data_IF_225874390365
#
_entry.id   IF_225874390365
#
_cell.length_a   1.000
_cell.length_b   1.000
_cell.length_c   1.000
_cell.angle_alpha   90.00
_cell.angle_beta   90.00
_cell.angle_gamma   90.00
#
_symmetry.space_group_name_H-M   'P 1'
#
loop_
_entity.id
_entity.type
_entity.pdbx_description
1 polymer ?
#
# COMPACT_ATOMS: atom_id res chain seq x y z
N UNK A 1 -11.08 -9.88 -9.76
CA UNK A 1 -10.99 -8.47 -10.44
C UNK A 1 -11.82 -7.40 -9.67
N UNK A 2 -12.98 -8.06 -8.51
CA UNK A 2 -13.36 -7.46 -7.70
C UNK A 2 -12.60 -6.46 -6.59
N UNK A 3 -11.64 -6.97 -6.39
CA UNK A 3 -10.38 -6.26 -4.87
C UNK A 3 -10.00 -5.11 -5.58
N UNK A 4 -10.01 -4.76 -7.10
CA UNK A 4 -9.08 -3.97 -7.19
C UNK A 4 -10.28 -2.73 -7.62
N UNK A 5 -11.59 -2.60 -7.26
CA UNK A 5 -12.36 -2.08 -7.00
C UNK A 5 -12.70 -1.31 -5.63
N UNK A 6 -11.79 -2.20 -4.15
CA UNK A 6 -11.51 -1.28 -3.17
C UNK A 6 -10.57 -0.76 -3.14
N UNK A 7 -9.39 -0.09 -3.86
CA UNK A 7 -8.18 -0.02 -3.53
C UNK A 7 -9.05 1.68 -3.95
N UNK A 8 -7.79 2.80 -3.13
CA UNK A 8 -8.39 3.90 -3.13
C UNK A 8 -8.23 4.10 -1.74
N UNK A 9 -8.83 3.53 -0.51
CA UNK A 9 -8.88 4.00 0.90
C UNK A 9 -7.73 4.63 1.40
N UNK A 10 -6.63 3.84 1.05
CA UNK A 10 -5.01 4.52 1.43
C UNK A 10 -4.93 6.08 0.98
N UNK A 11 -5.39 6.67 0.49
CA UNK A 11 -5.48 7.67 0.29
C UNK A 11 -5.31 8.41 1.11
N UNK A 12 -6.73 8.10 1.44
CA UNK A 12 -7.35 9.12 2.71
C UNK A 12 -6.34 9.35 3.94
N UNK A 13 -5.03 8.39 4.01
CA UNK A 13 -3.91 8.88 5.01
C UNK A 13 -2.85 9.56 4.03
N UNK A 14 -2.87 10.18 3.14
CA UNK A 14 -1.90 10.98 2.25
C UNK A 14 -2.39 12.93 2.87
N UNK A 15 -3.77 13.09 3.71
CA UNK A 15 -4.29 13.98 3.55
C UNK A 15 -4.27 13.72 5.22
N UNK A 16 -3.15 12.96 5.84
CA UNK A 16 -3.27 13.36 7.70
C UNK A 16 -2.92 14.58 7.72
N UNK A 17 -2.41 15.36 7.14
CA UNK A 17 -1.68 16.61 7.62
C UNK A 17 -2.64 17.90 7.34
N UNK A 18 -4.09 17.56 6.48
CA UNK A 18 -4.99 18.54 6.25
C UNK A 18 -6.25 18.12 7.23
N UNK A 19 -6.12 16.93 8.60
CA UNK A 19 -7.54 16.71 8.86
C UNK A 19 -6.89 16.70 10.48
N UNK A 20 -7.68 18.09 11.50
CA UNK A 20 -7.98 18.74 12.01
C UNK A 20 -7.12 17.49 13.59
N UNK A 21 -8.25 15.80 13.80
CA UNK A 21 -7.71 15.07 14.59
C UNK A 21 -7.10 13.79 14.01
N UNK A 22 -5.98 13.80 13.20
CA UNK A 22 -5.43 12.92 12.70
C UNK A 22 -5.55 11.15 13.17
N UNK A 23 -5.08 11.37 14.52
CA UNK A 23 -5.50 10.22 15.50
C UNK A 23 -6.63 8.92 15.45
N UNK A 24 -7.83 10.24 15.57
CA UNK A 24 -9.29 9.43 15.63
C UNK A 24 -10.07 9.64 14.00
N UNK A 25 -9.56 10.46 13.30
CA UNK A 25 -10.64 10.99 12.00
C UNK A 25 -10.11 10.48 11.09
N UNK A 26 -8.64 10.02 10.45
CA UNK A 26 -8.17 8.62 9.70
C UNK A 26 -9.07 7.57 9.77
N UNK A 27 -8.57 6.71 10.87
CA UNK A 27 -9.16 5.17 11.15
C UNK A 27 -10.76 5.27 10.19
N UNK A 28 -12.14 6.20 11.98
CA UNK A 28 -13.38 6.27 11.82
C UNK A 28 -13.34 6.78 9.77
N UNK A 29 -12.65 7.36 8.77
CA UNK A 29 -12.98 7.72 7.86
C UNK A 29 -12.55 6.44 6.76
N UNK A 30 -11.26 5.90 7.17
CA UNK A 30 -10.88 4.71 5.77
C UNK A 30 -11.91 3.29 6.55
N UNK A 31 -12.10 3.68 7.67
CA UNK A 31 -13.32 1.97 7.89
C UNK A 31 -14.77 2.19 7.29
N UNK A 32 -15.12 3.73 7.80
CA UNK A 32 -16.20 4.11 7.54
C UNK A 32 -16.26 4.22 5.75
N UNK A 33 -15.89 4.43 5.08
CA UNK A 33 -15.27 4.40 3.60
C UNK A 33 -15.29 3.27 2.93
N UNK A 34 -14.67 2.36 3.24
CA UNK A 34 -14.84 1.10 2.98
C UNK A 34 -16.35 -0.26 3.02
N UNK A 35 -16.48 0.78 4.18
CA UNK A 35 -18.32 -0.49 4.95
C UNK A 35 -19.09 0.03 3.99
N UNK A 36 -19.47 1.26 3.46
CA UNK A 36 -20.45 2.16 2.98
C UNK A 36 -19.92 1.73 1.13
N UNK A 37 -18.81 1.69 1.00
CA UNK A 37 -18.55 0.89 -0.59
C UNK A 37 -18.68 -0.08 -0.47
N UNK A 38 -18.60 -0.99 0.29
CA UNK A 38 -18.63 -2.69 0.43
C UNK A 38 -20.64 -2.73 0.07
N UNK A 39 -21.23 -2.28 1.01
CA UNK A 39 -22.81 -2.32 0.74
C UNK A 39 -23.25 -1.47 -0.82
N UNK A 40 -22.62 -0.51 -1.35
CA UNK A 40 -22.69 -0.34 -2.53
C UNK A 40 -22.35 -0.93 -3.34
N UNK A 41 -21.98 -2.01 -3.60
CA UNK A 41 -21.10 -3.02 -4.46
C UNK A 41 -21.65 -4.40 -4.35
N UNK A 42 -22.46 -4.35 -3.19
CA UNK A 42 -23.29 -5.70 -3.15
C UNK A 42 -24.27 -4.94 -3.67
N UNK A 43 -24.62 -4.18 -3.46
CA UNK A 43 -26.54 -3.57 -4.06
C UNK A 43 -26.01 -3.48 -5.42
N UNK A 44 -25.21 -2.82 -6.10
CA UNK A 44 -24.98 -2.82 -7.21
C UNK A 44 -24.55 -4.19 -8.17
N UNK A 45 -24.09 -5.48 -7.57
CA UNK A 45 -24.13 -6.81 -7.79
C UNK A 45 -25.28 -7.48 -7.96
N UNK A 46 -25.93 -7.31 -6.70
CA UNK A 46 -27.54 -7.68 -7.06
C UNK A 46 -28.21 -7.07 -7.87
N UNK A 47 -28.69 -5.98 -8.11
CA UNK A 47 -29.37 -5.03 -9.13
C UNK A 47 -28.69 -5.80 -10.69
N UNK A 48 -27.45 -5.73 -10.88
CA UNK A 48 -27.22 -5.93 -12.35
C UNK A 48 -27.55 -7.70 -12.35
N UNK A 49 -27.20 -8.51 -11.27
CA UNK A 49 -27.60 -9.86 -11.84
C UNK A 49 -29.33 -9.94 -11.49
N UNK A 50 -30.17 -9.26 -11.20
CA UNK A 50 -31.63 -9.05 -11.60
C UNK A 50 -31.98 -8.96 -12.84
N UNK A 51 -31.09 -7.53 -14.01
CA UNK A 51 -31.20 -7.18 -15.00
C UNK A 51 -31.40 -8.02 -15.99
N UNK A 52 -30.13 -8.67 -16.20
CA UNK A 52 -29.19 -9.28 -17.27
C UNK A 52 -29.07 -10.49 -16.50
N UNK A 53 -28.89 -12.19 -17.86
CA UNK A 53 -28.53 -13.08 -17.62
C UNK A 53 -27.15 -13.02 -17.90
N UNK A 54 -26.38 -13.73 -16.79
CA UNK A 54 -24.47 -13.66 -16.81
C UNK A 54 -23.60 -13.66 -17.93
N UNK A 55 -24.36 -14.29 -19.05
CA UNK A 55 -23.70 -14.53 -20.60
C UNK A 55 -23.96 -12.94 -21.29
N UNK A 56 -24.56 -11.98 -21.08
CA UNK A 56 -24.92 -10.72 -21.56
C UNK A 56 -24.70 -9.88 -21.20
N UNK A 57 -23.92 -9.77 -20.14
CA UNK A 57 -23.22 -8.86 -19.26
C UNK A 57 -21.70 -8.35 -20.18
N UNK A 58 -21.96 -7.12 -20.68
CA UNK A 58 -20.57 -6.32 -21.44
C UNK A 58 -19.78 -6.19 -20.31
N UNK A 59 -18.59 -6.35 -20.71
CA UNK A 59 -17.37 -6.27 -19.73
C UNK A 59 -16.71 -4.75 -19.70
N UNK A 60 -16.86 -4.00 -20.82
CA UNK A 60 -16.55 -2.29 -20.54
C UNK A 60 -17.63 -1.54 -20.39
N UNK A 61 -18.48 -2.18 -20.36
CA UNK A 61 -19.56 -0.84 -19.95
C UNK A 61 -20.55 -1.80 -19.82
N UNK A 62 -20.67 -2.25 -18.53
CA UNK A 62 -21.53 -2.86 -18.12
C UNK A 62 -23.12 -2.32 -17.51
N UNK A 63 -22.95 -1.23 -16.99
CA UNK A 63 -23.96 -0.42 -16.93
C UNK A 63 -24.69 -0.05 -17.62
N UNK A 64 -23.96 0.80 -18.57
CA UNK A 64 -24.38 1.23 -19.70
C UNK A 64 -25.09 0.90 -20.85
N UNK A 65 -24.51 -0.47 -20.89
CA UNK A 65 -25.06 -1.37 -22.16
C UNK A 65 -26.11 -2.01 -21.57
N UNK A 66 -26.31 -2.19 -20.36
CA UNK A 66 -27.14 -3.32 -19.93
C UNK A 66 -29.11 -2.30 -20.06
N UNK A 67 -28.80 -1.12 -19.82
CA UNK A 67 -29.98 -0.09 -20.18
C UNK A 67 -29.95 0.48 -22.02
N UNK A 68 -28.99 -0.03 -22.96
CA UNK A 68 -28.94 0.15 -24.52
C UNK A 68 -30.05 -0.41 -25.05
N UNK A 69 -30.97 -0.23 -25.60
CA UNK A 69 -32.30 -0.58 -26.55
C UNK A 69 -33.30 -0.86 -25.48
N UNK A 70 -33.63 -0.33 -23.88
CA UNK A 70 -34.55 -0.18 -23.25
C UNK A 70 -35.05 0.88 -22.88
N UNK A 71 -34.14 1.64 -22.37
CA UNK A 71 -34.18 3.26 -22.31
C UNK A 71 -32.72 4.11 -22.06
N UNK A 72 -32.43 4.93 -23.18
CA UNK A 72 -31.49 5.51 -23.66
C UNK A 72 -31.44 6.41 -22.80
N UNK A 73 -32.63 7.27 -22.61
CA UNK A 73 -31.98 8.18 -21.52
C UNK A 73 -31.22 8.13 -19.79
N UNK A 74 -31.72 6.22 -19.65
CA UNK A 74 -30.72 6.14 -18.50
C UNK A 74 -29.69 5.47 -18.47
N UNK A 75 -29.41 5.39 -19.79
CA UNK A 75 -28.09 4.85 -20.46
C UNK A 75 -27.21 5.65 -20.75
N UNK A 76 -27.35 6.72 -21.11
CA UNK A 76 -26.62 8.00 -21.03
C UNK A 76 -26.51 8.57 -19.49
N UNK A 77 -27.22 8.92 -18.52
CA UNK A 77 -27.18 9.38 -17.38
C UNK A 77 -26.42 9.12 -16.52
N UNK A 78 -26.25 7.41 -16.34
CA UNK A 78 -25.56 6.43 -15.95
C UNK A 78 -23.85 6.60 -16.77
N UNK A 79 -23.81 6.71 -17.85
CA UNK A 79 -22.59 7.16 -18.90
C UNK A 79 -21.72 8.27 -18.12
N UNK A 80 -22.40 8.84 -18.19
CA UNK A 80 -22.30 10.69 -17.61
C UNK A 80 -21.51 10.30 -16.40
N UNK A 81 -22.51 9.90 -15.64
CA UNK A 81 -22.15 9.94 -13.95
C UNK A 81 -21.24 8.78 -14.07
N UNK A 82 -20.88 7.97 -14.68
CA UNK A 82 -19.57 6.72 -14.49
C UNK A 82 -18.44 7.60 -15.10
N UNK A 83 -18.18 8.15 -15.81
CA UNK A 83 -17.44 9.12 -16.73
C UNK A 83 -16.74 10.47 -15.67
N UNK A 84 -17.45 10.78 -14.75
CA UNK A 84 -17.67 11.91 -13.83
C UNK A 84 -16.81 11.20 -12.64
N UNK A 85 -17.62 9.92 -12.32
CA UNK A 85 -17.01 9.04 -11.00
C UNK A 85 -14.95 8.98 -11.79
N UNK A 86 -14.98 8.39 -12.82
CA UNK A 86 -13.85 7.51 -13.38
C UNK A 86 -12.83 9.03 -13.10
N UNK A 87 -13.33 10.35 -13.75
CA UNK A 87 -12.35 11.72 -13.50
C UNK A 87 -11.92 12.19 -12.25
N UNK A 88 -13.13 11.92 -11.21
CA UNK A 88 -12.52 12.37 -9.93
C UNK A 88 -11.79 11.02 -9.12
N UNK A 89 -12.23 9.93 -9.66
CA UNK A 89 -10.97 9.13 -8.94
C UNK A 89 -9.59 9.50 -9.98
N UNK A 90 -9.38 9.50 -10.98
CA UNK A 90 -8.33 9.87 -11.46
C UNK A 90 -7.67 11.18 -10.86
N UNK A 91 -8.43 12.14 -10.42
CA UNK A 91 -7.87 13.48 -9.72
C UNK A 91 -6.98 12.93 -8.78
N UNK A 92 -8.11 12.54 -7.72
CA UNK A 92 -7.88 11.85 -6.33
C UNK A 92 -6.49 11.19 -6.34
N UNK A 93 -6.51 10.08 -7.31
CA UNK A 93 -4.55 10.03 -7.31
C UNK A 93 -3.46 10.30 -7.57
N UNK A 94 -3.93 11.29 -8.86
CA UNK A 94 -2.61 12.39 -9.32
C UNK A 94 -2.36 13.19 -8.12
N UNK A 95 -3.20 13.83 -6.71
CA UNK A 95 -3.19 14.25 -6.05
C UNK A 95 -2.17 13.47 -4.91
N UNK A 96 -2.11 11.98 -4.71
CA UNK A 96 -1.63 11.69 -3.94
C UNK A 96 -0.35 11.31 -3.96
N UNK A 97 -0.10 10.65 -5.62
CA UNK A 97 1.16 10.14 -6.40
C UNK A 97 1.94 11.61 -5.84
N UNK A 98 1.64 12.81 -6.73
CA UNK A 98 2.58 13.88 -6.50
C UNK A 98 3.15 14.22 -4.72
N UNK A 99 2.67 13.96 -3.87
CA UNK A 99 2.75 14.55 -2.47
C UNK A 99 3.58 13.12 -1.89
N UNK A 100 3.38 12.05 -2.24
CA UNK A 100 4.59 10.57 -2.39
C UNK A 100 5.63 11.28 -3.00
N UNK A 101 5.54 11.40 -4.15
CA UNK A 101 6.94 11.64 -4.45
C UNK A 101 7.55 13.19 -4.18
N UNK A 102 7.03 13.96 -3.55
CA UNK A 102 7.26 15.27 -2.76
C UNK A 102 7.93 14.71 -1.77
N UNK A 103 7.54 14.01 -0.82
CA UNK A 103 8.57 13.93 0.41
C UNK A 103 9.48 12.75 -0.13
N UNK A 104 9.31 11.59 -0.95
CA UNK A 104 10.57 11.11 -1.84
C UNK A 104 11.45 11.70 -2.19
N UNK A 105 11.12 12.59 -2.71
CA UNK A 105 12.20 14.00 -3.37
C UNK A 105 13.29 14.34 -1.87
N UNK A 106 12.42 15.04 -0.86
CA UNK A 106 12.95 15.64 0.74
C UNK A 106 14.10 14.48 1.19
N UNK A 107 13.58 13.20 0.81
CA UNK A 107 14.54 12.14 1.83
C UNK A 107 15.41 11.57 0.21
N UNK A 108 15.51 12.87 -0.38
CA UNK A 108 16.92 12.41 -1.32
C UNK A 108 17.28 11.20 -2.12
N UNK A 109 15.93 10.42 -1.97
CA UNK A 109 15.97 9.19 -2.80
C UNK A 109 15.86 9.12 -3.97
N UNK A 110 15.27 10.44 -4.39
CA UNK A 110 14.89 10.69 -6.00
C UNK A 110 15.35 12.18 -6.12
N UNK A 111 15.96 12.43 -7.45
CA UNK A 111 16.36 13.73 -7.80
C UNK A 111 15.76 15.02 -6.53
N UNK A 112 16.39 15.62 -6.53
CA UNK A 112 15.99 16.97 -5.26
C UNK A 112 14.98 17.86 -6.45
N UNK A 113 14.97 17.68 -7.45
CA UNK A 113 13.91 18.77 -8.58
C UNK A 113 12.60 18.37 -7.92
N UNK A 114 12.22 16.98 -7.89
CA UNK A 114 11.02 16.33 -7.44
C UNK A 114 10.29 16.70 -6.40
N UNK A 115 11.07 17.43 -5.36
CA UNK A 115 11.26 18.45 -4.05
C UNK A 115 10.71 19.68 -3.98
N UNK A 116 10.86 20.11 -5.13
CA UNK A 116 10.49 21.41 -5.41
C UNK A 116 9.27 21.85 -5.66
N UNK A 117 8.92 22.82 -4.56
CA UNK A 117 7.32 22.80 -4.71
C UNK A 117 7.22 24.94 -5.24
N UNK A 118 6.13 25.26 -6.07
CA UNK A 118 6.09 26.23 -6.53
C UNK A 118 5.63 27.38 -5.93
N UNK A 119 6.04 28.31 -5.42
CA UNK A 119 6.43 29.20 -4.62
C UNK A 119 5.15 30.17 -4.12
N UNK A 120 3.94 30.41 -5.33
CA UNK A 120 2.69 30.96 -5.66
C UNK A 120 1.85 29.89 -5.20
N UNK A 121 1.69 29.15 -5.71
CA UNK A 121 0.78 27.31 -5.70
C UNK A 121 0.72 26.59 -4.40
N UNK A 122 2.68 26.27 -3.48
CA UNK A 122 2.52 25.62 -2.63
C UNK A 122 2.19 24.11 -2.91
N UNK A 123 2.20 23.76 -4.43
CA UNK A 123 1.92 22.42 -5.25
C UNK A 123 3.27 21.90 -5.85
N UNK A 124 3.65 20.76 -5.73
CA UNK A 124 4.86 20.06 -6.31
C UNK A 124 4.54 20.12 -8.02
N UNK A 125 4.89 21.14 -8.84
CA UNK A 125 3.68 20.91 -10.23
C UNK A 125 4.98 20.00 -11.34
N UNK A 126 6.22 20.39 -10.75
CA UNK A 126 7.16 18.89 -11.47
C UNK A 126 6.69 17.63 -11.20
N UNK A 127 7.16 17.50 -9.99
CA UNK A 127 6.62 15.95 -9.97
C UNK A 127 5.14 15.33 -10.47
N UNK A 128 3.81 16.08 -10.34
CA UNK A 128 3.00 16.24 -10.94
C UNK A 128 2.75 16.04 -12.61
N UNK A 129 3.68 17.00 -12.78
CA UNK A 129 3.57 16.81 -14.62
C UNK A 129 3.85 15.55 -15.02
N UNK A 130 5.15 15.43 -14.24
CA UNK A 130 6.04 13.83 -14.36
C UNK A 130 5.80 12.54 -14.63
N UNK A 131 4.77 12.66 -13.72
CA UNK A 131 4.25 11.71 -12.75
C UNK A 131 2.69 11.63 -13.86
N UNK A 132 2.17 12.53 -14.12
CA UNK A 132 1.13 12.66 -15.08
C UNK A 132 1.44 12.21 -16.81
N UNK A 133 2.46 12.93 -17.22
CA UNK A 133 3.31 12.27 -18.36
C UNK A 133 3.59 11.07 -18.81
N UNK A 134 3.96 10.51 -17.44
CA UNK A 134 4.48 9.26 -17.49
C UNK A 134 3.63 8.22 -17.30
N UNK A 135 2.51 8.45 -16.49
CA UNK A 135 1.23 7.51 -16.31
C UNK A 135 0.66 7.67 -17.78
N UNK A 136 0.22 8.32 -18.50
CA UNK A 136 -0.54 8.62 -19.77
C UNK A 136 0.35 7.95 -20.81
N UNK A 137 1.65 7.72 -20.75
CA UNK A 137 2.56 7.26 -21.66
C UNK A 137 2.09 5.70 -21.38
N UNK A 138 2.27 5.49 -20.23
CA UNK A 138 1.63 3.47 -20.17
C UNK A 138 0.20 3.21 -20.56
N UNK A 139 -0.57 4.03 -19.84
CA UNK A 139 -1.44 4.02 -20.52
C UNK A 139 -1.79 4.14 -21.94
N UNK A 140 -0.65 4.67 -22.82
CA UNK A 140 -1.22 4.78 -24.40
C UNK A 140 0.02 3.70 -24.91
N UNK A 141 0.44 3.09 -24.33
CA UNK A 141 1.26 1.95 -24.66
C UNK A 141 0.88 0.70 -23.99
N UNK A 142 -0.20 0.27 -23.22
CA UNK A 142 0.11 -1.52 -22.26
C UNK A 142 -1.74 -1.38 -21.89
N UNK A 143 -2.13 -2.52 -22.39
CA UNK A 143 -3.59 -3.16 -22.51
C UNK A 143 -4.09 -3.21 -21.13
N UNK A 144 -5.49 -2.42 -20.83
CA UNK A 144 -5.99 -2.27 -19.49
C UNK A 144 -5.81 -3.82 -18.85
N UNK A 145 -6.16 -5.20 -19.03
CA UNK A 145 -6.02 -6.38 -18.69
C UNK A 145 -4.40 -6.67 -18.28
N UNK A 146 -3.52 -5.66 -18.59
CA UNK A 146 -1.89 -5.67 -18.10
C UNK A 146 -1.60 -5.10 -17.42
N UNK A 147 -2.18 -4.26 -17.32
CA UNK A 147 -2.60 -3.45 -15.69
C UNK A 147 -2.81 -4.15 -14.80
N UNK A 148 -4.40 -4.34 -14.77
CA UNK A 148 -4.82 -4.63 -13.74
C UNK A 148 -4.16 -5.86 -13.11
N UNK A 149 -3.90 -7.06 -13.98
CA UNK A 149 -2.90 -7.96 -13.35
C UNK A 149 -1.73 -7.65 -12.44
N UNK A 150 -0.96 -6.44 -12.99
CA UNK A 150 0.27 -5.60 -12.60
C UNK A 150 -0.02 -5.36 -11.23
N UNK A 151 -1.09 -4.39 -11.08
CA UNK A 151 -1.25 -3.39 -10.44
C UNK A 151 -1.66 -4.22 -9.04
N UNK A 152 -2.68 -5.62 -9.13
CA UNK A 152 -2.90 -6.40 -8.45
C UNK A 152 -1.92 -7.10 -7.55
N UNK A 153 -1.41 -7.26 -8.29
CA UNK A 153 -0.02 -8.36 -7.71
C UNK A 153 0.56 -7.19 -7.40
N UNK A 154 0.74 -6.13 -7.28
CA UNK A 154 1.68 -5.08 -6.36
C UNK A 154 1.09 -4.48 -4.97
N UNK A 155 -0.62 -4.45 -5.35
CA UNK A 155 -1.49 -4.33 -4.04
C UNK A 155 -1.34 -5.12 -3.15
N UNK A 156 -1.40 -6.71 -3.67
CA UNK A 156 -1.61 -7.43 -2.75
C UNK A 156 -0.09 -8.04 -1.87
N UNK A 157 0.58 -7.68 -2.87
CA UNK A 157 1.99 -7.63 -1.70
C UNK A 157 2.49 -6.36 -1.14
N UNK A 158 1.58 -5.23 -1.38
CA UNK A 158 2.10 -4.17 -0.72
C UNK A 158 1.06 -4.79 0.98
N UNK A 159 -0.12 -5.56 0.63
CA UNK A 159 -0.87 -5.35 1.70
C UNK A 159 -0.39 -6.29 2.70
N UNK A 160 -0.20 -7.95 2.27
CA UNK A 160 0.55 -8.57 2.94
C UNK A 160 1.88 -7.83 3.77
N UNK A 161 2.78 -7.24 2.84
CA UNK A 161 3.78 -6.08 3.69
C UNK A 161 3.32 -5.59 4.80
N UNK A 162 2.51 -4.78 5.03
CA UNK A 162 1.40 -4.10 5.55
C UNK A 162 1.20 -5.36 6.74
N UNK A 163 0.25 -6.59 6.60
CA UNK A 163 -0.03 -7.07 7.55
C UNK A 163 1.53 -7.54 8.70
N UNK A 164 2.19 -7.80 7.43
CA UNK A 164 3.21 -8.55 8.49
C UNK A 164 3.81 -7.66 9.23
N UNK A 165 4.18 -6.36 8.53
CA UNK A 165 4.54 -5.25 9.49
C UNK A 165 3.45 -4.79 10.88
N UNK A 166 2.29 -5.10 10.61
CA UNK A 166 1.59 -4.58 11.77
C UNK A 166 1.91 -5.44 13.25
N UNK A 167 1.78 -7.00 12.93
CA UNK A 167 2.45 -7.87 13.84
C UNK A 167 3.74 -7.49 14.22
N UNK A 168 4.42 -7.32 13.45
CA UNK A 168 6.26 -7.01 13.85
C UNK A 168 6.07 -6.05 15.14
N UNK A 169 5.67 -4.79 14.57
CA UNK A 169 5.45 -3.64 15.61
C UNK A 169 4.84 -3.69 16.67
N UNK A 170 4.27 -4.68 17.00
CA UNK A 170 3.20 -4.78 17.64
C UNK A 170 4.07 -6.03 19.03
N UNK A 171 4.68 -6.79 18.69
CA UNK A 171 5.09 -8.17 19.72
C UNK A 171 6.53 -7.34 19.40
N UNK A 172 7.26 -6.61 18.62
CA UNK A 172 8.81 -6.39 18.36
C UNK A 172 9.06 -5.19 19.14
N UNK A 173 9.77 -4.50 20.30
CA UNK A 173 10.34 -3.66 20.43
C UNK A 173 11.58 -3.36 20.84
N UNK A 174 12.09 -2.19 20.53
CA UNK A 174 13.73 -2.05 19.76
C UNK A 174 14.19 -2.15 20.95
N UNK A 175 15.25 -2.74 21.76
CA UNK A 175 15.80 -2.83 22.86
C UNK A 175 15.71 -3.66 23.80
N UNK A 176 14.36 -3.75 23.93
CA UNK A 176 13.51 -4.57 25.15
C UNK A 176 13.45 -6.45 24.67
N UNK A 177 12.52 -6.72 23.58
CA UNK A 177 12.52 -7.99 23.10
C UNK A 177 13.24 -8.85 22.33
N UNK A 178 13.84 -9.81 22.19
CA UNK A 178 13.64 -10.50 20.96
C UNK A 178 13.23 -10.64 20.45
N UNK A 179 13.41 -10.19 18.52
CA UNK A 179 13.02 -10.39 17.31
C UNK A 179 12.69 -11.53 16.94
N UNK A 180 13.28 -12.17 16.97
CA UNK A 180 13.39 -14.05 16.54
C UNK A 180 12.07 -14.77 16.44
N UNK A 181 11.68 -14.57 17.73
CA UNK A 181 10.14 -15.56 17.74
C UNK A 181 9.31 -14.70 17.02
N UNK A 182 9.05 -13.34 16.71
CA UNK A 182 8.03 -13.08 16.23
C UNK A 182 8.31 -13.22 14.67
N UNK A 183 9.55 -12.75 13.92
CA UNK A 183 9.76 -13.32 12.54
C UNK A 183 9.55 -15.08 12.51
N UNK A 184 9.74 -15.65 13.19
CA UNK A 184 9.68 -16.86 12.82
C UNK A 184 8.53 -17.05 12.81
N UNK A 185 7.26 -16.53 13.78
CA UNK A 185 6.12 -16.88 13.57
C UNK A 185 5.28 -16.42 12.27
N UNK A 186 6.40 -15.36 11.71
CA UNK A 186 5.65 -14.92 10.57
C UNK A 186 6.17 -15.67 9.51
N UNK A 187 7.43 -16.21 9.45
CA UNK A 187 7.71 -16.77 8.47
C UNK A 187 7.05 -18.05 8.21
N UNK A 188 7.01 -18.69 9.21
CA UNK A 188 6.35 -20.42 9.52
C UNK A 188 4.47 -20.09 8.66
N UNK A 189 4.18 -19.03 9.10
CA UNK A 189 2.81 -18.42 9.09
C UNK A 189 2.89 -18.33 7.52
N UNK A 190 3.78 -17.48 7.36
CA UNK A 190 3.26 -17.22 5.82
C UNK A 190 4.25 -18.60 4.70
N UNK A 191 4.89 -19.51 5.30
CA UNK A 191 5.19 -20.60 4.72
C UNK A 191 3.90 -21.82 4.46
N UNK A 192 3.29 -21.41 5.42
CA UNK A 192 1.93 -22.75 6.03
C UNK A 192 1.11 -22.16 5.12
N UNK A 193 0.48 -20.75 4.62
CA UNK A 193 0.16 -20.24 3.57
C UNK A 193 0.77 -20.41 2.01
N UNK A 194 1.42 -20.68 1.86
CA UNK A 194 2.38 -20.41 0.87
C UNK A 194 2.06 -22.40 0.41
N UNK A 195 1.96 -23.37 1.00
CA UNK A 195 1.78 -24.40 1.12
C UNK A 195 0.30 -24.79 0.41
N UNK A 196 -0.26 -23.83 1.31
CA UNK A 196 -1.97 -24.18 1.22
C UNK A 196 -2.26 -23.79 -0.46
N UNK A 197 -1.81 -23.04 -0.50
CA UNK A 197 -2.35 -22.41 -2.39
C UNK A 197 -1.64 -23.47 -3.14
N UNK A 198 -0.41 -23.98 -2.83
CA UNK A 198 0.50 -24.72 -3.55
C UNK A 198 -0.84 -26.00 -4.01
N UNK A 199 -0.58 -26.39 -2.60
CA UNK A 199 -1.88 -27.61 -2.47
C UNK A 199 -3.52 -27.76 -3.33
N UNK A 200 -3.67 -26.48 -2.80
CA UNK A 200 -4.58 -25.70 -3.88
C UNK A 200 -4.56 -26.37 -5.23
N UNK A 201 -3.55 -25.85 -5.98
CA UNK A 201 -3.33 -25.43 -7.48
C UNK A 201 -2.57 -26.65 -7.82
N UNK A 202 -2.46 -27.60 -7.07
CA UNK A 202 -1.10 -28.88 -7.89
C UNK A 202 -2.53 -30.44 -7.56
N UNK A 203 -2.68 -30.00 -6.63
CA UNK A 203 -3.91 -31.65 -6.17
C UNK A 203 -4.85 -31.52 -6.85
N UNK A 204 -4.86 -32.88 -8.02
CA UNK A 204 -6.49 -33.21 -8.64
C UNK A 204 -7.74 -32.83 -7.45
N UNK A 205 -8.75 -33.59 -8.21
CA UNK A 205 -10.11 -33.39 -7.37
C UNK A 205 -10.19 -34.85 -7.05
N UNK A 206 -9.85 -34.64 -5.83
CA UNK A 206 -10.08 -36.33 -4.66
C UNK A 206 -9.92 -36.44 -3.80
N UNK A 207 -10.88 -37.60 -3.45
CA UNK A 207 -11.18 -37.26 -1.73
C UNK A 207 -9.89 -37.05 -0.49
N UNK A 208 -8.37 -36.70 -1.30
CA UNK A 208 -7.67 -36.45 -0.21
C UNK A 208 -7.63 -34.89 -0.21
N UNK A 209 -7.73 -34.29 -1.25
CA UNK A 209 -8.14 -32.30 -1.67
C UNK A 209 -8.31 -31.88 -0.31
N UNK A 210 -9.80 -31.98 -0.16
CA UNK A 210 -10.49 -31.81 1.04
C UNK A 210 -9.45 -31.92 2.14
N UNK A 211 -8.68 -32.93 2.65
CA UNK A 211 -8.57 -33.32 3.80
C UNK A 211 -6.87 -32.74 4.50
N UNK A 212 -6.45 -32.81 3.05
CA UNK A 212 -4.97 -32.10 2.61
C UNK A 212 -5.55 -30.33 2.92
N UNK A 213 -6.37 -29.57 2.82
CA UNK A 213 -6.34 -28.42 3.01
C UNK A 213 -6.72 -28.10 4.32
N UNK A 214 -7.96 -29.23 4.69
CA UNK A 214 -8.50 -29.15 6.01
C UNK A 214 -7.21 -29.36 7.00
N UNK A 215 -6.25 -29.93 6.89
CA UNK A 215 -4.68 -30.72 7.91
C UNK A 215 -3.78 -28.93 7.28
N UNK A 216 -3.91 -28.06 6.25
CA UNK A 216 -3.21 -26.67 6.64
C UNK A 216 -3.91 -25.70 7.17
N UNK A 217 -5.16 -25.98 7.53
CA UNK A 217 -6.12 -24.62 7.78
C UNK A 217 -5.59 -24.91 9.30
N UNK A 218 -6.19 -26.21 9.89
CA UNK A 218 -5.70 -26.38 11.53
C UNK A 218 -4.24 -26.23 11.45
N UNK A 219 -3.12 -26.39 10.64
CA UNK A 219 -1.95 -26.18 11.10
C UNK A 219 -1.36 -24.78 11.52
N UNK A 220 -2.13 -23.70 10.42
CA UNK A 220 -2.40 -22.54 10.21
C UNK A 220 -3.05 -22.03 11.65
N UNK A 221 -4.11 -22.38 12.00
CA UNK A 221 -4.84 -22.03 13.02
C UNK A 221 -3.79 -22.39 14.39
N UNK A 222 -2.89 -23.44 14.64
CA UNK A 222 -2.20 -23.98 15.93
C UNK A 222 -1.50 -22.94 15.59
N UNK A 223 -0.97 -22.34 14.57
CA UNK A 223 0.20 -21.43 15.02
C UNK A 223 0.32 -20.61 15.05
N UNK A 224 -1.06 -20.05 14.87
CA UNK A 224 -1.99 -18.97 15.65
C UNK A 224 -1.83 -18.41 16.76
N UNK A 225 -2.26 -19.92 17.75
CA UNK A 225 -2.87 -20.05 19.22
C UNK A 225 -1.63 -20.31 19.77
N UNK A 226 -0.77 -20.79 19.21
CA UNK A 226 0.80 -20.87 19.82
C UNK A 226 1.35 -19.72 19.94
N UNK A 227 1.62 -18.87 19.01
CA UNK A 227 1.56 -17.62 18.73
C UNK A 227 1.11 -16.64 20.09
N UNK A 228 -0.06 -16.99 20.36
CA UNK A 228 -0.92 -15.86 20.85
C UNK A 228 -0.84 -16.43 22.55
N UNK A 229 -0.23 -17.72 23.24
CA UNK A 229 0.20 -17.86 24.21
C UNK A 229 1.41 -17.76 24.31
N UNK A 230 2.52 -17.79 23.72
CA UNK A 230 3.70 -17.95 23.81
C UNK A 230 4.23 -16.29 23.69
N UNK A 231 3.63 -15.31 22.94
CA UNK A 231 4.45 -14.22 22.76
C UNK A 231 3.55 -12.84 23.64
N UNK A 232 4.45 -12.33 24.32
CA UNK A 232 2.69 -11.26 25.51
C UNK A 232 3.23 -10.19 24.56
N UNK A 233 2.41 -9.38 24.53
CA UNK A 233 2.25 -8.09 23.93
C UNK A 233 2.59 -7.14 24.26
N UNK A 234 4.08 -6.56 23.36
CA UNK A 234 4.71 -5.97 23.92
C UNK A 234 4.12 -4.39 23.99
N UNK A 235 3.38 -3.55 22.77
CA UNK A 235 2.85 -2.26 22.89
C UNK A 235 1.42 -2.82 23.13
N UNK A 236 0.79 -1.79 23.61
CA UNK A 236 -0.72 -1.61 24.09
C UNK A 236 -0.68 -0.37 22.85
N UNK A 237 -1.60 0.10 22.08
CA UNK A 237 -1.79 1.15 21.42
C UNK A 237 -2.39 2.40 22.02
N UNK A 238 -2.09 3.32 21.70
CA UNK A 238 -2.23 4.57 22.89
C UNK A 238 -3.50 4.90 22.22
N UNK A 239 -4.10 5.29 21.16
CA UNK A 239 -5.49 5.66 20.80
C UNK A 239 -5.72 4.67 19.96
N UNK A 240 -6.13 4.04 18.63
CA UNK A 240 -6.50 3.35 17.90
C UNK A 240 -5.39 1.87 17.63
N UNK A 241 -6.26 1.06 18.12
CA UNK A 241 -6.00 -0.50 17.84
C UNK A 241 -6.53 -1.55 16.96
N UNK A 242 -5.94 -2.35 16.07
CA UNK A 242 -6.84 -3.32 15.11
C UNK A 242 -7.65 -4.12 16.23
N UNK A 243 -8.86 -4.63 16.20
CA UNK A 243 -9.86 -5.30 16.90
C UNK A 243 -9.11 -6.41 16.35
N UNK A 244 -9.10 -7.28 17.43
CA UNK A 244 -8.72 -9.08 17.07
C UNK A 244 -7.90 -9.41 16.66
N UNK A 245 -6.43 -8.85 17.27
CA UNK A 245 -4.91 -8.90 17.17
C UNK A 245 -4.57 -10.24 17.76
N UNK A 246 -3.95 -10.95 17.76
CA UNK A 246 -3.20 -10.98 16.24
C UNK A 246 -4.04 -11.60 14.67
N UNK A 247 -5.81 -12.35 15.35
CA UNK A 247 -6.25 -12.78 14.26
C UNK A 247 -6.52 -12.24 12.95
N UNK A 248 -6.96 -11.05 13.23
CA UNK A 248 -7.23 -10.18 12.11
C UNK A 248 -6.05 -9.79 10.86
N UNK A 249 -5.35 -9.65 11.56
CA UNK A 249 -3.69 -9.47 10.15
C UNK A 249 -3.05 -10.83 9.62
N UNK A 250 -3.59 -12.02 10.30
CA UNK A 250 -3.21 -13.38 9.95
C UNK A 250 -4.06 -13.79 9.01
N UNK A 251 -4.95 -13.41 9.19
CA UNK A 251 -6.40 -13.84 8.18
C UNK A 251 -6.32 -13.13 6.77
N UNK A 252 -5.70 -11.37 7.03
CA UNK A 252 -5.11 -10.62 5.85
C UNK A 252 -3.76 -11.26 4.90
N UNK A 253 -3.26 -11.83 5.80
CA UNK A 253 -2.15 -12.16 5.16
C UNK A 253 -2.22 -13.93 4.70
N UNK A 254 -3.06 -14.69 4.93
CA UNK A 254 -3.23 -15.61 4.59
C UNK A 254 -4.01 -15.16 3.13
N UNK A 255 -5.24 -14.47 3.23
CA UNK A 255 -6.09 -14.15 2.15
C UNK A 255 -5.05 -13.32 0.76
N UNK A 256 -4.33 -12.43 1.51
CA UNK A 256 -3.43 -12.15 -0.09
C UNK A 256 -2.59 -13.24 -0.60
N UNK A 257 -1.72 -14.02 0.11
CA UNK A 257 -0.90 -15.32 -0.41
C UNK A 257 -1.98 -16.12 -1.56
N UNK A 258 -3.21 -16.63 -0.54
CA UNK A 258 -3.96 -16.74 -1.59
C UNK A 258 -3.98 -16.41 -3.48
N UNK A 259 -4.12 -15.39 -2.98
CA UNK A 259 -4.93 -14.48 -4.23
C UNK A 259 -3.72 -14.45 -4.45
N UNK A 260 -2.55 -14.08 -4.10
CA UNK A 260 -1.41 -13.74 -4.91
C UNK A 260 -1.39 -15.66 -5.95
N UNK A 261 -1.11 -15.98 -5.35
CA UNK A 261 -1.10 -17.92 -5.92
C UNK A 261 -2.20 -18.04 -7.23
N UNK A 262 -3.56 -17.21 -6.92
CA UNK A 262 -4.40 -17.60 -7.96
C UNK A 262 -4.45 -16.36 -8.84
N UNK A 263 -3.44 -15.42 -9.20
CA UNK A 263 -2.59 -15.16 -10.74
C UNK A 263 -2.12 -15.59 -11.34
N UNK A 264 -2.51 -15.07 -12.82
CA UNK A 264 -1.57 -15.63 -13.96
C UNK A 264 -0.07 -15.68 -14.39
N UNK A 265 0.59 -17.26 -14.20
CA UNK A 265 1.89 -17.00 -14.53
C UNK A 265 2.68 -15.82 -14.73
N UNK A 266 1.77 -15.81 -16.56
CA UNK A 266 2.85 -14.35 -17.71
C UNK A 266 2.68 -13.44 -16.63
N UNK A 267 1.85 -13.07 -15.80
CA UNK A 267 1.92 -11.70 -14.90
C UNK A 267 3.05 -11.17 -13.90
N UNK A 268 3.51 -12.48 -13.54
CA UNK A 268 4.43 -12.70 -12.99
C UNK A 268 5.97 -12.34 -13.44
N UNK A 269 6.05 -12.80 -14.55
CA UNK A 269 7.36 -12.15 -15.31
C UNK A 269 7.45 -11.24 -15.64
N UNK A 270 6.38 -10.13 -16.03
CA UNK A 270 6.22 -8.93 -16.30
C UNK A 270 5.91 -8.21 -14.88
N UNK A 271 5.76 -8.72 -14.20
CA UNK A 271 6.15 -7.58 -12.56
C UNK A 271 7.31 -7.84 -12.14
N UNK A 272 7.49 -9.20 -12.44
CA UNK A 272 9.48 -9.15 -12.19
C UNK A 272 10.54 -8.16 -12.83
N UNK A 273 9.71 -8.24 -14.61
CA UNK A 273 10.23 -7.15 -15.03
C UNK A 273 10.61 -5.75 -14.38
N UNK A 274 9.38 -5.13 -14.22
CA UNK A 274 9.68 -3.49 -13.98
C UNK A 274 9.87 -3.63 -12.37
N UNK A 275 9.61 -4.22 -11.69
CA UNK A 275 10.28 -4.52 -10.22
C UNK A 275 11.97 -4.78 -10.51
N UNK A 276 12.25 -5.37 -11.48
CA UNK A 276 13.81 -5.00 -11.36
C UNK A 276 14.33 -3.90 -12.15
N UNK A 277 13.63 -3.73 -12.97
CA UNK A 277 13.83 -2.22 -13.36
C UNK A 277 13.57 -0.97 -12.27
N UNK A 278 12.62 -1.23 -11.06
CA UNK A 278 12.38 -0.13 -10.18
C UNK A 278 13.65 -0.24 -9.47
N UNK A 279 14.43 -1.39 -8.85
CA UNK A 279 15.98 -1.94 -8.00
C UNK A 279 16.37 -1.55 -8.58
N UNK A 280 16.89 -1.63 -9.88
CA UNK A 280 17.97 -1.03 -10.87
C UNK A 280 18.27 0.19 -10.93
N UNK A 281 16.99 1.18 -10.68
CA UNK A 281 16.85 2.79 -10.63
C UNK A 281 16.99 3.14 -9.33
N UNK A 282 16.62 2.45 -8.21
CA UNK A 282 16.73 2.35 -6.81
C UNK A 282 18.49 2.40 -6.80
N UNK A 283 18.50 1.48 -7.25
CA UNK A 283 20.41 1.04 -6.71
C UNK A 283 21.05 2.04 -6.94
N UNK A 284 21.00 2.04 -8.58
CA UNK A 284 21.98 3.01 -9.27
C UNK A 284 22.07 4.58 -8.60
N UNK A 285 20.75 4.84 -8.50
CA UNK A 285 20.59 6.60 -8.01
C UNK A 285 19.96 6.61 -6.83
N UNK A 286 19.13 5.54 -6.16
CA UNK A 286 18.84 6.29 -5.08
C UNK A 286 19.75 5.62 -3.81
N UNK A 287 20.50 4.64 -3.80
CA UNK A 287 21.65 4.04 -2.82
C UNK A 287 22.31 5.50 -3.12
N UNK A 288 22.98 5.71 -4.20
CA UNK A 288 24.07 6.68 -4.19
C UNK A 288 23.85 7.83 -3.94
N UNK A 289 22.21 8.63 -4.20
CA UNK A 289 21.86 9.98 -3.38
C UNK A 289 21.99 9.95 -1.79
N UNK A 290 21.20 8.85 -1.40
CA UNK A 290 20.87 8.49 -0.12
C UNK A 290 22.09 8.46 0.83
N UNK A 291 23.00 7.89 0.18
CA UNK A 291 24.07 7.78 0.75
C UNK A 291 25.50 9.48 1.07
N UNK A 292 25.36 9.94 -0.13
CA UNK A 292 25.71 11.02 -0.35
C UNK A 292 25.20 12.88 0.95
N UNK A 293 23.79 11.83 0.56
CA UNK A 293 23.15 12.60 1.86
C UNK A 293 23.01 12.91 2.97
N UNK A 294 23.34 11.15 3.32
CA UNK A 294 23.42 11.21 5.05
C UNK A 294 24.78 12.07 5.32
N UNK A 295 26.22 12.00 3.91
CA UNK A 295 27.50 12.22 4.43
C UNK A 295 27.46 13.70 4.67
N UNK A 296 26.47 14.29 3.87
CA UNK A 296 26.49 15.99 3.74
C UNK A 296 25.77 16.36 5.38
N UNK A 297 24.32 15.46 5.39
CA UNK A 297 23.76 16.42 6.69
C UNK A 297 25.28 15.59 8.31
N UNK A 298 25.72 14.67 8.06
CA UNK A 298 26.70 14.51 9.29
C UNK A 298 27.82 15.54 9.13
N UNK A 299 28.39 16.26 8.10
CA UNK A 299 29.06 17.18 7.87
C UNK A 299 29.06 18.45 8.04
N UNK A 300 27.32 18.65 7.91
CA UNK A 300 26.61 19.82 8.09
C UNK A 300 26.52 20.21 9.72
N UNK A 301 25.89 18.77 10.83
CA UNK A 301 26.17 18.48 12.35
C UNK A 301 27.19 18.89 12.90
N UNK A 302 28.16 18.12 12.35
CA UNK A 302 29.56 18.68 12.79
C UNK A 302 30.44 19.34 12.89
N UNK A 303 30.10 20.67 11.87
CA UNK A 303 30.54 22.18 11.29
C UNK A 303 29.61 22.98 12.19
N UNK A 304 28.58 22.69 12.68
CA UNK A 304 27.44 23.11 13.86
C UNK A 304 27.93 23.32 15.05
N UNK A 305 28.14 21.69 15.62
CA UNK A 305 29.33 21.27 16.87
C UNK A 305 30.43 22.42 16.77
N UNK A 306 31.12 22.38 15.73
CA UNK A 306 32.77 22.84 15.94
C UNK A 306 32.08 24.39 16.29
N UNK A 307 31.30 25.32 15.62
CA UNK A 307 30.99 26.63 15.68
C UNK A 307 30.40 27.14 17.37
N UNK A 308 29.63 26.01 17.82
CA UNK A 308 29.18 26.02 18.85
C UNK A 308 30.36 25.79 19.87
N UNK A 309 31.35 25.02 19.95
CA UNK A 309 32.18 24.73 20.94
C UNK A 309 33.12 26.27 20.85
N UNK A 310 33.40 26.76 19.73
CA UNK A 310 34.06 28.06 19.28
C UNK A 310 33.61 29.00 19.97
N UNK A 311 32.68 29.11 19.63
CA UNK A 311 31.63 29.94 20.77
C UNK A 311 31.38 29.99 22.17
N UNK A 312 31.77 28.92 22.48
CA UNK A 312 31.70 28.83 23.79
C UNK A 312 33.31 29.01 24.29
N UNK A 313 34.24 28.77 23.75
CA UNK A 313 35.55 28.95 23.77
C UNK A 313 36.03 30.02 23.99
N UNK A 314 35.40 31.25 22.83
CA UNK A 314 35.74 32.63 22.97
C UNK A 314 34.97 33.55 23.57
N UNK A 315 33.89 32.79 24.52
CA UNK A 315 33.32 34.01 25.36
C UNK A 315 34.12 33.69 26.64
N UNK A 316 34.94 32.89 26.97
CA UNK A 316 35.84 32.76 28.12
C UNK A 316 37.04 33.45 28.30
N UNK A 317 37.29 33.69 27.10
CA UNK A 317 38.45 34.77 26.90
C UNK A 317 38.30 36.36 26.76
N UNK A 318 38.19 36.96 28.15
CA UNK A 318 39.43 38.74 28.47
C UNK A 318 37.64 39.46 28.52
N UNK A 319 37.71 40.51 29.87
CA UNK A 319 38.43 41.68 29.89
C UNK A 319 39.43 41.34 31.01
N UNK A 320 40.73 40.79 31.37
CA UNK A 320 41.53 41.09 32.19
C UNK A 320 43.00 41.50 31.70
N UNK A 321 42.89 41.77 30.17
CA UNK A 321 44.72 41.86 29.60
C UNK A 321 44.53 43.12 28.97
N UNK A 322 44.22 44.63 29.60
CA UNK A 322 44.66 45.78 28.57
C UNK A 322 44.95 46.53 30.07
N UNK A 323 46.06 46.55 30.61
CA UNK A 323 46.95 47.65 31.39
C UNK A 323 47.96 48.03 30.42
#
# INVERSE_FOLDING_TARGET
MVYLSYIGYDAVSTMAEEVCDPVKDIPIGVSGSVIIVTILYCLMAASMSMLLPYDMIDVEAPFSAAFSGRSEWVARVIGVGASFGILTSLLVAMLGQARYMCVIGRSNVVPAWFARVHPKTSTPVNASAFLGIFTAAIALFTDLNILLNLVSIGTLFVFYMVSNAVIYRRYVMVGTTKPWPTLSFLCLFSLTSTIFTLVWHFTPPGKPKPFLLGACVVIAISILQVFHCMVPQARKPAFWGVPFMPWLPSISIFLNVFLLGSLDGPSYVRFGFFSALAVLVYVLYSVHASFDAEIEGSLGQKNVEIVEESKQSGEEEDPRQKV
#
